data_IF_977363526678
#
_entry.id   IF_977363526678
#
_cell.length_a   1.000
_cell.length_b   1.000
_cell.length_c   1.000
_cell.angle_alpha   90.00
_cell.angle_beta   90.00
_cell.angle_gamma   90.00
#
_symmetry.space_group_name_H-M   'P 1'
#
loop_
_entity.id
_entity.type
_entity.pdbx_description
1 polymer ?
#
# COMPACT_ATOMS: atom_id res chain seq x y z
N UNK A 1 -4.09 -21.40 18.61
CA UNK A 1 -4.48 -20.55 17.53
C UNK A 1 -5.06 -21.67 15.94
N UNK A 2 -3.70 -22.88 15.93
CA UNK A 2 -4.58 -23.96 14.57
C UNK A 2 -5.25 -24.40 14.82
N UNK A 3 -5.95 -24.99 16.18
CA UNK A 3 -6.78 -26.40 16.53
C UNK A 3 -8.35 -25.33 16.06
N UNK A 4 -8.16 -24.02 16.66
CA UNK A 4 -9.75 -23.16 16.07
C UNK A 4 -9.41 -22.65 14.53
N UNK A 5 -8.89 -22.26 14.31
CA UNK A 5 -8.56 -22.08 12.61
C UNK A 5 -9.20 -23.32 11.80
N UNK A 6 -8.65 -23.93 11.88
CA UNK A 6 -9.05 -25.69 11.41
C UNK A 6 -10.31 -26.15 11.56
N UNK A 7 -10.52 -25.44 13.17
CA UNK A 7 -12.23 -25.99 13.56
C UNK A 7 -13.05 -25.19 12.59
N UNK A 8 -12.99 -23.94 12.74
CA UNK A 8 -13.55 -22.79 11.86
C UNK A 8 -14.04 -22.87 10.69
N UNK A 9 -12.61 -23.33 9.85
CA UNK A 9 -12.35 -22.94 8.61
C UNK A 9 -13.03 -21.82 7.81
N UNK A 10 -12.19 -20.21 8.38
CA UNK A 10 -13.13 -19.41 7.93
C UNK A 10 -12.64 -18.52 6.70
N UNK A 11 -13.39 -17.65 6.00
CA UNK A 11 -13.35 -17.18 5.12
C UNK A 11 -12.06 -15.94 4.62
N UNK A 12 -11.94 -15.87 5.89
CA UNK A 12 -11.12 -14.37 6.44
C UNK A 12 -11.07 -14.27 7.71
N UNK A 13 -9.40 -13.80 7.88
CA UNK A 13 -9.02 -13.23 9.20
C UNK A 13 -8.30 -12.57 9.38
N UNK A 14 -8.74 -11.56 10.26
CA UNK A 14 -8.66 -10.23 10.30
C UNK A 14 -7.77 -9.94 11.72
N UNK A 15 -6.69 -9.20 11.96
CA UNK A 15 -5.62 -8.82 12.92
C UNK A 15 -6.25 -7.30 13.51
N UNK A 16 -6.20 -7.51 14.67
CA UNK A 16 -6.75 -6.17 15.76
C UNK A 16 -5.60 -5.68 16.60
N UNK A 17 -6.08 -4.96 17.50
CA UNK A 17 -5.02 -4.52 18.20
C UNK A 17 -4.78 -5.49 19.60
N UNK A 18 -3.56 -5.23 20.19
CA UNK A 18 -3.37 -5.58 21.80
C UNK A 18 -4.27 -5.37 22.69
N UNK A 19 -4.77 -5.71 23.41
CA UNK A 19 -5.75 -4.99 24.41
C UNK A 19 -5.09 -5.08 25.77
N UNK A 20 -5.56 -4.52 26.72
CA UNK A 20 -5.41 -4.76 28.19
C UNK A 20 -5.90 -5.86 29.08
N UNK A 21 -6.54 -6.48 27.87
CA UNK A 21 -7.46 -7.88 28.44
C UNK A 21 -7.77 -8.86 27.20
N UNK A 22 -7.85 -10.22 27.74
CA UNK A 22 -8.46 -10.70 26.67
C UNK A 22 -9.29 -10.69 25.59
N UNK A 23 -9.66 -10.30 24.34
CA UNK A 23 -10.71 -9.94 23.41
C UNK A 23 -12.14 -10.56 23.76
N UNK A 24 -11.98 -12.17 24.01
CA UNK A 24 -12.61 -13.28 24.08
C UNK A 24 -13.66 -12.86 25.41
N UNK A 25 -13.02 -11.92 26.63
CA UNK A 25 -13.38 -11.36 27.84
C UNK A 25 -14.53 -10.26 28.14
N UNK A 26 -14.03 -9.71 26.78
CA UNK A 26 -14.33 -7.90 26.32
C UNK A 26 -15.87 -7.84 27.31
N UNK A 27 -16.50 -8.42 27.69
CA UNK A 27 -17.68 -8.23 27.91
C UNK A 27 -18.04 -8.30 29.62
N UNK A 28 -16.73 -8.82 30.39
CA UNK A 28 -16.49 -8.73 31.40
C UNK A 28 -15.65 -8.10 32.24
N UNK A 29 -15.36 -6.90 31.40
CA UNK A 29 -13.83 -6.46 31.73
C UNK A 29 -14.37 -4.60 32.00
N UNK A 30 -14.56 -4.17 32.77
CA UNK A 30 -15.16 -2.69 33.11
C UNK A 30 -14.17 -1.68 32.82
N UNK A 31 -12.95 -1.61 32.22
CA UNK A 31 -12.39 -0.57 31.31
C UNK A 31 -11.34 -1.83 29.71
N UNK A 32 -11.94 -1.81 28.53
CA UNK A 32 -11.19 -2.65 27.73
C UNK A 32 -10.97 -1.53 27.23
N UNK A 33 -9.49 -1.97 26.75
CA UNK A 33 -8.81 -0.55 25.82
C UNK A 33 -7.59 -1.30 24.78
N UNK A 34 -8.17 -0.79 24.00
CA UNK A 34 -6.30 -1.15 23.39
C UNK A 34 -5.27 -0.42 23.49
N UNK A 35 -4.03 -1.62 23.66
CA UNK A 35 -3.02 -0.72 24.13
C UNK A 35 -2.02 -0.30 22.61
N UNK A 36 -1.47 -1.53 22.02
CA UNK A 36 -0.45 -1.52 20.93
C UNK A 36 -1.09 -2.16 19.83
N UNK A 37 -1.07 -1.66 18.49
CA UNK A 37 -1.37 -2.16 17.53
C UNK A 37 -0.23 -1.98 16.37
N UNK A 38 0.34 -2.32 15.47
CA UNK A 38 0.68 -2.11 14.24
C UNK A 38 0.53 -1.14 13.63
N UNK A 39 1.37 -0.44 13.13
CA UNK A 39 0.91 1.02 12.33
C UNK A 39 0.24 0.37 10.66
N UNK A 40 -0.43 0.33 10.63
CA UNK A 40 -0.83 -0.31 9.07
C UNK A 40 -1.33 0.92 7.58
N UNK A 41 -1.55 0.60 6.74
CA UNK A 41 -2.17 1.53 5.75
C UNK A 41 -2.52 0.23 4.92
N UNK A 42 -3.71 0.81 4.59
CA UNK A 42 -4.13 0.12 3.28
C UNK A 42 -4.66 0.86 2.05
N UNK A 43 -4.25 0.50 1.13
CA UNK A 43 -4.23 1.19 -0.34
C UNK A 43 -4.83 -0.16 -1.63
N UNK A 44 -6.39 0.63 -1.92
CA UNK A 44 -7.06 0.05 -2.97
C UNK A 44 -7.14 0.94 -4.13
N UNK A 45 -7.06 -0.15 -5.60
CA UNK A 45 -7.21 0.67 -6.58
C UNK A 45 -8.37 1.29 -6.57
N UNK A 46 -9.40 0.73 -5.94
CA UNK A 46 -10.84 1.95 -6.17
C UNK A 46 -10.95 3.64 -6.07
N UNK A 47 -9.70 3.78 -5.09
CA UNK A 47 -9.53 5.13 -4.85
C UNK A 47 -9.01 5.89 -6.09
N UNK A 48 -8.42 5.11 -7.28
CA UNK A 48 -7.81 5.30 -8.15
C UNK A 48 -8.56 5.70 -9.80
N UNK A 49 -10.08 5.16 -9.55
CA UNK A 49 -11.15 4.96 -10.83
C UNK A 49 -11.21 6.27 -10.93
N UNK A 50 -10.83 7.34 -10.68
CA UNK A 50 -11.16 8.91 -11.29
C UNK A 50 -10.14 8.96 -12.20
N UNK A 51 -8.85 8.53 -11.92
CA UNK A 51 -7.74 9.12 -12.52
C UNK A 51 -6.85 7.48 -13.29
N UNK A 52 -7.88 6.39 -13.32
CA UNK A 52 -7.29 5.29 -14.38
C UNK A 52 -9.07 4.91 -15.42
N UNK A 53 -8.08 4.90 -16.80
CA UNK A 53 -9.21 4.78 -17.63
C UNK A 53 -9.15 3.16 -18.27
N UNK A 54 -7.80 2.18 -18.18
CA UNK A 54 -7.82 1.02 -18.02
C UNK A 54 -8.63 0.07 -17.65
N UNK A 55 -9.32 0.28 -16.22
CA UNK A 55 -9.50 -0.52 -15.32
C UNK A 55 -10.80 -0.05 -14.94
N UNK A 56 -11.82 -0.52 -14.18
CA UNK A 56 -12.86 0.33 -12.99
C UNK A 56 -13.35 -0.93 -12.20
N UNK A 57 -13.35 -0.02 -10.75
CA UNK A 57 -14.24 -0.59 -9.47
C UNK A 57 -13.29 -2.49 -9.27
N UNK A 58 -13.55 -3.08 -9.18
CA UNK A 58 -12.37 -3.98 -8.72
C UNK A 58 -11.68 -4.99 -9.56
N UNK A 59 -11.51 -4.19 -11.00
CA UNK A 59 -10.74 -5.07 -12.21
C UNK A 59 -9.83 -4.43 -11.91
N UNK A 60 -8.34 -4.73 -12.15
CA UNK A 60 -6.95 -4.79 -12.44
C UNK A 60 -6.20 -5.54 -13.45
N UNK A 61 -5.12 -4.32 -14.05
CA UNK A 61 -4.02 -5.10 -15.09
C UNK A 61 -2.63 -4.00 -14.90
N UNK A 62 -1.67 -4.65 -15.61
CA UNK A 62 -0.12 -4.26 -15.10
C UNK A 62 -0.45 -2.57 -15.72
N UNK A 63 -1.34 -2.08 -16.22
CA UNK A 63 -1.08 -0.58 -16.46
C UNK A 63 -1.61 0.05 -14.85
N UNK A 64 -2.47 -0.31 -14.69
CA UNK A 64 -2.96 0.13 -13.23
C UNK A 64 -1.92 -0.26 -11.80
N UNK A 65 -1.99 -1.68 -12.03
CA UNK A 65 -1.14 -1.61 -10.97
C UNK A 65 0.21 -1.15 -11.05
N UNK A 66 0.95 -0.14 -11.70
CA UNK A 66 1.76 1.19 -11.24
C UNK A 66 1.26 1.59 -10.44
N UNK A 67 0.36 2.28 -9.87
CA UNK A 67 -0.25 2.89 -8.62
C UNK A 67 0.12 2.49 -7.75
N UNK A 68 0.11 1.08 -7.00
CA UNK A 68 0.54 0.23 -5.99
C UNK A 68 1.64 0.26 -6.07
N UNK A 69 2.65 -0.07 -7.13
CA UNK A 69 4.03 -0.39 -7.14
C UNK A 69 4.92 1.17 -6.68
N UNK A 70 4.16 2.65 -7.01
CA UNK A 70 4.42 3.94 -6.98
C UNK A 70 4.21 4.36 -5.15
N UNK A 71 2.87 3.81 -4.96
CA UNK A 71 2.78 3.65 -3.18
C UNK A 71 3.47 3.04 -2.37
N UNK A 72 3.84 1.35 -2.63
CA UNK A 72 5.01 0.85 -1.86
C UNK A 72 6.42 1.47 -2.14
N UNK A 73 6.43 2.61 -3.10
CA UNK A 73 7.62 3.13 -3.17
C UNK A 73 7.65 4.32 -2.37
N UNK A 74 6.60 4.94 -2.43
CA UNK A 74 6.32 6.49 -1.75
C UNK A 74 6.45 5.93 0.19
N UNK A 75 5.78 4.97 0.17
CA UNK A 75 5.54 5.02 1.91
C UNK A 75 6.88 4.06 2.63
N UNK A 76 6.94 2.95 1.60
CA UNK A 76 8.18 2.33 2.29
C UNK A 76 9.57 3.12 2.32
N UNK A 77 9.68 4.37 0.96
CA UNK A 77 10.67 5.18 1.29
C UNK A 77 10.44 6.16 2.73
N UNK A 78 9.38 6.62 2.87
CA UNK A 78 9.32 7.76 3.56
C UNK A 78 9.29 7.28 5.12
N UNK A 79 8.94 6.11 5.14
CA UNK A 79 8.51 5.24 6.45
C UNK A 79 9.76 4.54 6.96
N UNK A 80 11.07 4.27 6.06
CA UNK A 80 12.45 4.37 6.67
C UNK A 80 13.48 5.41 6.81
N UNK A 81 13.28 6.52 5.77
CA UNK A 81 14.01 7.15 5.68
C UNK A 81 13.69 8.61 6.78
N UNK A 82 12.45 8.83 6.51
CA UNK A 82 11.91 10.25 7.23
C UNK A 82 11.69 9.51 9.45
N UNK A 83 11.05 8.42 9.40
CA UNK A 83 10.37 7.99 10.41
C UNK A 83 11.61 7.14 11.11
N UNK A 84 12.54 6.16 9.83
CA UNK A 84 13.53 5.36 11.23
C UNK A 84 12.83 3.76 10.96
N UNK A 85 11.81 3.65 11.01
CA UNK A 85 11.43 1.92 10.94
C UNK A 85 12.01 0.92 10.10
N UNK A 86 12.33 0.35 11.02
CA UNK A 86 12.83 -1.10 9.95
C UNK A 86 11.96 -2.13 9.51
N UNK A 87 10.88 -2.48 10.67
CA UNK A 87 10.32 -4.02 10.47
C UNK A 87 8.63 -3.47 9.68
N UNK A 88 8.73 -3.63 8.34
CA UNK A 88 8.16 -2.88 8.03
C UNK A 88 7.78 -4.50 6.75
N UNK A 89 6.04 -4.94 6.10
CA UNK A 89 5.85 -5.83 6.00
C UNK A 89 4.47 -5.61 4.99
N UNK A 90 5.27 -5.62 3.67
CA UNK A 90 4.35 -5.39 2.50
C UNK A 90 3.63 -6.75 2.15
N UNK A 91 2.22 -6.81 1.95
CA UNK A 91 1.22 -7.84 1.91
C UNK A 91 0.04 -7.20 0.59
N UNK A 92 0.19 -7.96 -0.10
CA UNK A 92 -1.22 -8.14 -1.31
C UNK A 92 -2.25 -8.73 -0.80
N UNK A 93 -2.96 -7.43 -0.92
CA UNK A 93 -4.43 -7.82 -0.44
C UNK A 93 -5.19 -9.11 -0.64
N UNK A 94 -5.06 -9.54 -1.58
CA UNK A 94 -5.55 -10.72 -2.60
C UNK A 94 -6.50 -10.63 -3.83
N UNK A 95 -6.22 -8.88 -3.87
CA UNK A 95 -7.16 -8.64 -5.51
C UNK A 95 -6.90 -7.08 -5.99
N UNK A 96 -6.95 -6.21 -5.10
CA UNK A 96 -6.63 -5.29 -6.07
C UNK A 96 -5.65 -3.85 -5.34
N UNK A 97 -5.26 -4.44 -3.92
CA UNK A 97 -4.61 -3.83 -2.89
C UNK A 97 -3.27 -3.67 -2.51
N UNK A 98 -2.10 -3.74 -1.80
CA UNK A 98 -1.62 -3.77 -0.60
C UNK A 98 -2.11 -3.30 0.69
N UNK A 99 -1.64 -3.78 1.83
CA UNK A 99 -1.19 -3.23 2.94
C UNK A 99 0.03 -3.81 3.07
N UNK A 100 0.38 -2.20 4.08
CA UNK A 100 1.72 -2.15 4.84
C UNK A 100 1.48 -2.21 6.35
N UNK A 101 2.28 -2.86 6.81
CA UNK A 101 2.52 -3.45 8.38
C UNK A 101 3.95 -2.74 9.10
N UNK A 102 3.70 -1.49 9.58
CA UNK A 102 5.06 -0.78 10.46
C UNK A 102 5.01 -1.67 11.94
N UNK A 103 5.87 -2.89 12.26
CA UNK A 103 5.89 -3.58 13.77
C UNK A 103 7.26 -2.80 14.12
N UNK A 104 7.96 -2.22 13.70
CA UNK A 104 8.86 -1.38 14.75
C UNK A 104 8.14 -1.64 16.58
N UNK A 105 8.61 -1.26 17.21
CA UNK A 105 7.91 -1.27 18.96
C UNK A 105 7.15 -0.01 19.05
N UNK A 106 7.88 1.22 18.48
CA UNK A 106 7.90 2.66 18.62
C UNK A 106 6.35 2.76 17.83
N UNK A 107 6.35 2.46 16.89
CA UNK A 107 5.70 2.64 15.69
C UNK A 107 3.85 1.80 16.43
N UNK A 108 4.00 0.42 16.69
CA UNK A 108 3.04 -0.24 17.65
C UNK A 108 2.35 1.03 19.27
N UNK A 109 3.63 1.59 19.67
CA UNK A 109 2.74 2.20 20.87
C UNK A 109 2.35 3.46 20.10
N UNK A 110 2.34 4.39 18.97
CA UNK A 110 1.68 5.32 18.74
C UNK A 110 0.54 5.57 19.38
N UNK A 111 0.06 6.66 19.93
CA UNK A 111 -0.89 7.23 20.07
C UNK A 111 -2.08 7.26 18.54
N UNK A 112 -3.10 7.91 18.45
CA UNK A 112 -4.57 7.44 18.11
C UNK A 112 -3.55 9.34 17.18
N UNK A 113 -3.42 10.43 18.55
CA UNK A 113 -3.17 11.50 17.90
C UNK A 113 -1.73 11.76 16.46
N UNK A 114 -0.99 11.03 17.20
CA UNK A 114 0.33 10.80 16.49
C UNK A 114 0.17 9.80 15.00
N UNK A 115 -0.47 9.04 14.95
CA UNK A 115 -1.04 8.19 13.90
C UNK A 115 -2.02 8.98 12.77
N UNK A 116 -2.47 10.22 12.92
CA UNK A 116 -3.33 10.87 12.53
C UNK A 116 -2.14 11.86 11.86
N UNK A 117 -1.49 12.51 12.41
CA UNK A 117 -0.45 13.44 12.11
C UNK A 117 0.85 12.76 11.04
N UNK A 118 1.23 11.25 11.13
CA UNK A 118 1.94 10.35 10.59
C UNK A 118 1.38 10.24 8.91
N UNK A 119 -0.19 9.97 9.56
CA UNK A 119 -0.72 9.50 7.76
C UNK A 119 -1.20 10.78 6.85
N UNK A 120 -1.58 11.85 7.61
CA UNK A 120 -1.61 13.87 7.18
C UNK A 120 0.23 14.45 6.28
N UNK A 121 1.44 13.14 7.07
CA UNK A 121 2.79 13.67 6.52
C UNK A 121 2.94 13.28 5.37
N UNK A 122 2.48 11.67 5.28
CA UNK A 122 2.57 10.77 4.80
C UNK A 122 1.70 11.20 2.89
N UNK A 123 1.22 11.93 3.45
CA UNK A 123 0.23 12.94 1.97
C UNK A 123 1.39 13.36 1.06
N UNK A 124 2.25 13.16 1.23
CA UNK A 124 3.38 14.29 0.54
C UNK A 124 4.92 14.21 -0.08
N UNK A 125 4.97 13.38 -1.13
CA UNK A 125 5.96 12.80 -1.72
C UNK A 125 6.55 13.18 -3.27
N UNK A 126 7.02 14.46 -3.44
CA UNK A 126 7.38 14.25 -4.70
C UNK A 126 7.80 14.13 -6.12
N UNK A 127 9.02 13.83 -5.49
CA UNK A 127 10.47 13.14 -6.23
C UNK A 127 9.88 11.45 -6.97
N UNK A 128 9.45 10.68 -6.21
CA UNK A 128 8.99 9.77 -7.23
C UNK A 128 8.00 9.24 -7.67
N UNK A 129 6.82 10.16 -7.56
CA UNK A 129 5.77 10.61 -8.25
C UNK A 129 6.15 11.26 -9.90
N UNK A 130 6.80 11.83 -9.84
CA UNK A 130 7.55 12.69 -11.20
C UNK A 130 8.08 11.45 -11.85
N UNK A 131 9.12 10.43 -11.50
CA UNK A 131 9.21 9.32 -12.60
C UNK A 131 8.25 8.51 -13.09
N UNK A 132 7.15 8.21 -12.24
CA UNK A 132 6.33 7.23 -12.69
C UNK A 132 5.13 8.36 -14.09
N UNK A 133 4.90 9.59 -13.60
CA UNK A 133 4.00 10.28 -14.00
C UNK A 133 3.59 10.18 -15.65
N UNK A 134 4.62 10.57 -16.41
CA UNK A 134 4.73 10.15 -18.08
C UNK A 134 4.45 8.68 -18.49
N UNK A 135 4.73 7.38 -17.92
CA UNK A 135 4.31 6.58 -18.64
C UNK A 135 3.12 6.17 -17.76
N UNK A 136 2.51 6.74 -16.49
CA UNK A 136 1.36 6.12 -16.37
C UNK A 136 0.18 7.39 -16.66
N UNK A 137 0.44 8.05 -16.37
CA UNK A 137 -0.63 8.76 -16.61
C UNK A 137 -0.79 9.48 -17.93
N UNK A 138 0.71 9.63 -18.78
CA UNK A 138 0.29 9.98 -20.14
C UNK A 138 0.49 8.87 -21.49
N UNK A 139 1.06 7.54 -20.75
CA UNK A 139 1.04 7.01 -21.84
C UNK A 139 0.29 5.72 -21.85
N UNK A 140 0.20 5.23 -20.11
CA UNK A 140 -1.06 3.74 -19.58
C UNK A 140 -2.30 4.15 -19.44
N UNK A 141 -2.68 5.43 -19.12
CA UNK A 141 -3.61 5.92 -18.56
C UNK A 141 -4.68 6.83 -19.67
N UNK A 142 -3.60 7.39 -20.22
CA UNK A 142 -3.77 8.58 -21.44
C UNK A 142 -4.96 9.34 -20.87
N UNK A 143 -4.97 10.04 -19.84
CA UNK A 143 -5.62 10.90 -19.18
C UNK A 143 -5.83 12.34 -19.49
N UNK A 144 -4.73 12.42 -20.45
CA UNK A 144 -4.59 13.98 -21.46
C UNK A 144 -4.98 13.20 -22.52
N UNK A 145 -5.50 11.90 -23.33
CA UNK A 145 -5.93 11.60 -24.65
C UNK A 145 -7.75 12.49 -25.11
N UNK A 146 -8.29 12.53 -24.32
CA UNK A 146 -9.66 12.91 -24.62
C UNK A 146 -9.99 14.26 -23.98
N UNK A 147 -11.30 15.00 -24.85
CA UNK A 147 -11.85 16.04 -24.83
C UNK A 147 -12.11 16.04 -22.61
N UNK A 148 -13.14 14.41 -22.50
CA UNK A 148 -13.92 14.43 -21.35
C UNK A 148 -12.34 14.12 -20.46
N UNK A 149 -11.25 13.89 -20.73
CA UNK A 149 -10.07 12.98 -19.60
C UNK A 149 -9.52 14.50 -19.36
N UNK A 150 -9.06 15.05 -20.41
CA UNK A 150 -8.28 16.38 -19.90
C UNK A 150 -8.74 17.46 -19.21
N UNK A 151 -9.95 17.20 -19.61
CA UNK A 151 -11.28 18.66 -18.63
C UNK A 151 -11.12 17.95 -17.11
N UNK A 152 -11.24 16.95 -16.76
CA UNK A 152 -10.44 16.17 -15.42
C UNK A 152 -9.74 16.73 -15.00
N UNK A 153 -8.44 17.09 -15.84
CA UNK A 153 -7.02 17.37 -15.65
C UNK A 153 -6.86 18.57 -14.96
N UNK A 154 -7.93 19.68 -16.09
CA UNK A 154 -7.77 20.77 -16.16
C UNK A 154 -8.63 21.67 -15.17
N UNK A 155 -9.43 20.93 -14.41
CA UNK A 155 -9.96 21.45 -12.81
C UNK A 155 -9.13 21.34 -12.08
N UNK A 156 -8.26 20.93 -11.82
CA UNK A 156 -7.07 21.06 -10.86
C UNK A 156 -6.58 22.20 -11.08
N UNK A 157 -6.41 23.23 -12.04
CA UNK A 157 -6.08 24.21 -12.13
C UNK A 157 -6.88 25.26 -12.11
N UNK A 158 -6.29 25.92 -10.52
CA UNK A 158 -7.29 26.82 -10.42
C UNK A 158 -8.02 28.36 -10.82
N UNK A 159 -7.17 28.64 -11.56
CA UNK A 159 -7.06 30.13 -12.43
C UNK A 159 -8.03 29.56 -13.34
N UNK A 160 -9.36 30.46 -13.86
CA UNK A 160 -10.11 30.00 -14.27
C UNK A 160 -9.79 30.37 -16.39
N UNK A 161 -8.84 31.73 -15.63
CA UNK A 161 -8.44 32.18 -17.57
C UNK A 161 -7.39 31.43 -17.59
N UNK A 162 -6.89 31.00 -16.96
CA UNK A 162 -5.53 30.07 -17.49
C UNK A 162 -5.94 28.56 -17.70
N UNK A 163 -7.17 28.18 -17.35
CA UNK A 163 -7.82 27.04 -17.89
C UNK A 163 -8.92 27.00 -18.90
N UNK A 164 -9.08 28.62 -18.97
CA UNK A 164 -9.80 28.37 -20.41
C UNK A 164 -8.82 28.47 -21.73
N UNK A 165 -7.83 29.17 -21.49
CA UNK A 165 -6.33 29.50 -22.13
C UNK A 165 -6.32 27.67 -22.85
N UNK A 166 -5.62 27.34 -21.73
CA UNK A 166 -5.71 25.63 -21.58
C UNK A 166 -6.85 24.58 -22.67
N UNK A 167 -7.58 24.81 -21.93
CA UNK A 167 -8.89 24.21 -23.02
C UNK A 167 -9.11 24.52 -24.28
N UNK A 168 -8.58 25.87 -24.85
CA UNK A 168 -9.08 26.12 -26.44
C UNK A 168 -7.47 25.66 -27.19
N UNK A 169 -6.42 25.86 -26.03
CA UNK A 169 -5.11 25.04 -26.50
C UNK A 169 -5.26 23.82 -26.64
N UNK A 170 -5.17 22.92 -26.07
CA UNK A 170 -5.71 21.24 -26.03
C UNK A 170 -6.32 20.41 -27.55
N UNK A 171 -7.31 20.78 -28.28
CA UNK A 171 -7.37 20.18 -29.45
C UNK A 171 -6.37 20.43 -30.35
N UNK A 172 -5.54 21.64 -30.25
CA UNK A 172 -4.45 22.15 -31.44
C UNK A 172 -3.19 20.55 -31.01
N UNK A 173 -3.37 20.32 -30.08
CA UNK A 173 -2.09 18.86 -29.19
C UNK A 173 -2.42 17.70 -29.87
N UNK A 174 -1.60 17.14 -30.33
CA UNK A 174 -1.65 15.33 -31.50
C UNK A 174 -1.81 14.31 -30.09
N UNK A 175 -1.32 14.48 -28.99
CA UNK A 175 -1.21 13.51 -28.08
C UNK A 175 -0.91 13.77 -25.97
N UNK A 176 -1.15 13.07 -25.65
CA UNK A 176 -0.97 13.48 -24.32
C UNK A 176 0.32 14.07 -23.82
N UNK A 177 1.19 13.51 -24.17
CA UNK A 177 2.62 14.40 -24.19
C UNK A 177 2.40 15.59 -24.40
N UNK A 178 2.05 15.67 -25.80
CA UNK A 178 2.23 17.57 -26.43
C UNK A 178 1.11 18.21 -25.38
N UNK A 179 0.06 17.96 -24.90
CA UNK A 179 -0.79 18.37 -23.89
C UNK A 179 -0.27 18.54 -23.19
N UNK A 180 0.56 17.52 -22.61
CA UNK A 180 1.45 18.12 -20.66
C UNK A 180 2.44 19.19 -21.02
N UNK A 181 3.21 18.69 -22.07
CA UNK A 181 4.21 19.97 -22.38
C UNK A 181 3.57 21.45 -22.84
N UNK A 182 2.41 21.43 -23.44
CA UNK A 182 1.65 22.84 -23.53
C UNK A 182 1.10 22.91 -22.02
N UNK A 183 0.64 22.05 -21.08
CA UNK A 183 0.41 22.89 -19.61
C UNK A 183 1.25 23.03 -18.77
N UNK A 184 2.58 22.44 -19.38
CA UNK A 184 4.06 22.76 -18.14
C UNK A 184 4.15 24.22 -18.81
N UNK A 185 4.37 24.77 -19.82
CA UNK A 185 4.72 25.71 -20.24
C UNK A 185 3.93 26.80 -20.07
N UNK A 186 2.47 26.88 -20.26
CA UNK A 186 2.05 27.69 -20.07
C UNK A 186 1.43 28.16 -18.64
N UNK A 187 1.61 27.10 -17.54
CA UNK A 187 1.50 27.40 -16.31
C UNK A 187 2.94 28.08 -15.62
N UNK A 188 3.97 27.60 -16.37
CA UNK A 188 5.61 28.33 -16.58
C UNK A 188 5.47 29.61 -16.63
N UNK A 189 5.24 30.15 -17.42
CA UNK A 189 4.88 31.29 -18.44
C UNK A 189 4.12 32.40 -17.46
N UNK A 190 2.80 31.87 -16.72
CA UNK A 190 2.15 31.84 -15.62
C UNK A 190 2.92 32.66 -14.69
N UNK A 191 3.33 31.73 -14.24
CA UNK A 191 4.51 31.96 -12.86
C UNK A 191 5.64 32.84 -13.29
N UNK A 192 6.23 32.98 -14.01
CA UNK A 192 7.53 34.21 -14.19
C UNK A 192 6.72 35.54 -14.44
N UNK A 193 5.37 35.42 -14.62
CA UNK A 193 4.80 37.18 -15.02
C UNK A 193 3.72 37.72 -13.59
N UNK A 194 4.01 36.53 -12.28
CA UNK A 194 3.11 37.02 -11.34
C UNK A 194 4.16 36.76 -10.02
N UNK A 195 5.05 38.12 -9.99
CA UNK A 195 5.63 38.65 -8.59
C UNK A 195 4.24 39.18 -7.82
N UNK A 196 4.23 38.57 -6.69
CA UNK A 196 3.14 39.24 -5.86
C UNK A 196 1.70 39.06 -6.00
N UNK A 197 1.53 38.36 -6.70
CA UNK A 197 -0.21 38.10 -6.62
C UNK A 197 -1.16 37.44 -5.29
N UNK A 198 -2.12 37.89 -5.13
CA UNK A 198 -2.86 36.93 -3.95
C UNK A 198 -3.15 35.20 -4.83
N UNK A 199 -3.08 34.02 -4.25
CA UNK A 199 -3.16 33.18 -4.99
C UNK A 199 -2.07 32.67 -5.98
N UNK A 200 -1.02 33.03 -5.50
CA UNK A 200 0.38 32.32 -6.06
C UNK A 200 0.56 31.09 -5.82
N UNK A 201 0.74 30.18 -6.94
CA UNK A 201 0.89 28.73 -6.39
C UNK A 201 2.19 28.06 -7.49
N UNK A 202 3.21 28.78 -6.41
CA UNK A 202 4.57 27.97 -7.39
C UNK A 202 4.94 26.96 -7.00
N UNK A 203 4.29 25.89 -7.05
CA UNK A 203 4.20 24.16 -6.41
C UNK A 203 3.00 23.77 -7.64
N UNK A 204 2.10 24.69 -8.35
CA UNK A 204 0.86 23.98 -8.97
C UNK A 204 1.02 22.92 -10.22
N UNK A 205 2.01 22.79 -10.93
CA UNK A 205 2.50 21.55 -11.44
C UNK A 205 2.71 20.32 -10.32
N UNK A 206 3.32 20.30 -9.54
CA UNK A 206 3.37 19.44 -8.47
C UNK A 206 2.38 19.15 -7.94
N UNK A 207 1.84 20.45 -7.67
CA UNK A 207 0.52 19.82 -7.09
C UNK A 207 -0.67 18.82 -8.22
N UNK A 208 -0.54 19.33 -9.19
CA UNK A 208 -1.54 18.18 -9.82
C UNK A 208 -0.80 16.38 -10.40
N UNK A 209 0.81 16.90 -10.73
CA UNK A 209 1.57 15.58 -10.50
C UNK A 209 0.85 14.23 -8.99
N UNK A 210 0.88 15.18 -8.32
CA UNK A 210 0.31 14.27 -7.29
C UNK A 210 -0.86 13.95 -6.69
N UNK A 211 -1.78 15.11 -7.26
CA UNK A 211 -2.98 14.58 -7.29
C UNK A 211 -3.54 13.68 -7.94
N UNK A 212 -2.81 13.37 -8.98
CA UNK A 212 -3.01 12.23 -9.87
C UNK A 212 -2.17 10.99 -9.81
N UNK A 213 -1.30 11.08 -8.88
CA UNK A 213 -0.29 9.66 -8.69
C UNK A 213 0.18 9.29 -7.61
N UNK A 214 -0.04 10.31 -6.74
CA UNK A 214 0.57 9.92 -5.10
C UNK A 214 -1.00 8.98 -4.38
N UNK A 215 -0.26 8.47 -3.57
CA UNK A 215 -0.70 7.63 -2.69
C UNK A 215 -2.18 7.66 -2.24
N UNK A 216 -3.33 7.32 -2.03
CA UNK A 216 -4.45 7.38 -1.70
C UNK A 216 -4.57 6.40 -0.47
N UNK A 217 -4.38 7.04 0.89
CA UNK A 217 -4.29 6.39 1.53
C UNK A 217 -6.01 6.93 2.35
N UNK A 218 -6.72 5.00 2.98
CA UNK A 218 -7.39 5.26 3.61
C UNK A 218 -7.46 5.63 5.08
N UNK A 219 -7.51 6.78 4.97
CA UNK A 219 -6.80 7.41 6.79
C UNK A 219 -7.56 6.82 7.86
N UNK A 220 -8.41 6.13 8.03
CA UNK A 220 -9.07 5.46 8.64
C UNK A 220 -8.75 4.12 9.31
N UNK A 221 -7.70 3.32 8.34
CA UNK A 221 -8.32 2.03 8.87
C UNK A 221 -6.04 2.40 9.34
N UNK A 222 -5.70 3.45 8.93
CA UNK A 222 -3.97 4.02 9.70
C UNK A 222 -4.70 4.55 11.08
N UNK A 223 -5.49 5.65 10.92
CA UNK A 223 -5.77 5.96 12.39
C UNK A 223 -5.94 5.62 13.82
N UNK A 224 -6.87 4.58 13.67
CA UNK A 224 -7.52 3.81 14.44
C UNK A 224 -6.74 2.73 15.49
N UNK A 225 -6.57 2.17 16.60
CA UNK A 225 -6.05 1.64 17.00
C UNK A 225 -6.70 0.07 17.06
N UNK A 226 -7.79 -0.23 17.08
CA UNK A 226 -8.75 -1.02 17.03
C UNK A 226 -9.41 -1.59 15.98
N UNK A 227 -8.53 -0.84 14.84
CA UNK A 227 -8.71 -0.76 13.47
C UNK A 227 -8.78 -2.66 13.18
N UNK A 228 -9.22 -3.30 12.51
CA UNK A 228 -8.94 -4.61 12.01
C UNK A 228 -8.58 -4.61 10.44
N UNK A 229 -7.55 -5.45 10.42
CA UNK A 229 -6.88 -5.24 9.02
C UNK A 229 -6.69 -6.92 8.53
N UNK A 230 -6.97 -7.33 7.57
CA UNK A 230 -6.60 -8.40 6.83
C UNK A 230 -5.35 -9.06 6.97
N UNK A 231 -5.60 -10.39 7.78
CA UNK A 231 -3.96 -11.19 7.89
C UNK A 231 -3.40 -11.71 6.94
N UNK A 232 -2.45 -11.17 7.08
CA UNK A 232 -1.17 -11.93 5.74
C UNK A 232 -1.36 -13.93 5.81
N UNK A 233 -1.56 -13.94 4.54
CA UNK A 233 -1.78 -15.59 4.24
C UNK A 233 -3.29 -15.66 4.15
N UNK A 234 -4.27 -14.88 4.06
CA UNK A 234 -5.39 -14.79 4.04
C UNK A 234 -5.56 -15.69 2.67
N UNK A 235 -6.99 -16.38 2.41
CA UNK A 235 -7.22 -16.73 1.03
C UNK A 235 -8.25 -15.77 1.01
N UNK A 236 -8.53 -15.17 -0.11
CA UNK A 236 -8.93 -13.93 -0.80
C UNK A 236 -10.52 -14.44 -1.28
N UNK A 237 -11.68 -14.23 -0.42
CA UNK A 237 -12.50 -15.22 -0.87
C UNK A 237 -12.88 -15.42 -2.17
N UNK A 238 -13.31 -14.04 -3.08
CA UNK A 238 -13.74 -14.03 -4.17
C UNK A 238 -12.86 -14.40 -5.42
N UNK A 239 -11.48 -14.45 -4.96
CA UNK A 239 -10.44 -14.67 -6.16
C UNK A 239 -9.40 -15.87 -5.73
N UNK A 240 -9.97 -16.53 -4.77
CA UNK A 240 -8.65 -17.49 -4.09
C UNK A 240 -7.36 -17.10 -4.24
N UNK A 241 -7.02 -16.38 -4.30
CA UNK A 241 -5.91 -15.85 -4.75
C UNK A 241 -5.44 -15.33 -2.89
N UNK A 242 -3.73 -16.55 -2.70
CA UNK A 242 -3.49 -16.07 -1.26
C UNK A 242 -2.54 -14.70 -0.90
N UNK A 243 -3.48 -13.79 0.19
CA UNK A 243 -2.89 -12.88 0.19
C UNK A 243 -0.66 -12.67 0.89
N UNK A 244 -0.22 -12.79 -0.18
CA UNK A 244 1.29 -12.88 -0.08
C UNK A 244 2.08 -11.65 0.24
N UNK A 245 3.25 -11.70 1.28
CA UNK A 245 4.64 -10.96 1.49
C UNK A 245 5.18 -11.03 0.38
N UNK A 246 5.59 -9.45 0.02
CA UNK A 246 6.26 -9.40 -1.22
C UNK A 246 7.91 -8.41 -0.81
N UNK A 247 8.45 -8.46 -1.32
CA UNK A 247 9.77 -7.35 -1.54
C UNK A 247 9.48 -5.90 -1.95
N UNK A 248 9.80 -4.87 -0.90
CA UNK A 248 8.82 -3.84 -1.69
C UNK A 248 10.07 -3.11 -2.42
N UNK A 249 11.70 -3.52 -2.45
CA UNK A 249 12.78 -3.05 -3.03
C UNK A 249 12.20 -3.59 -4.58
N UNK A 250 11.75 -4.70 -4.91
CA UNK A 250 11.34 -5.52 -5.93
C UNK A 250 9.70 -5.11 -6.18
N UNK A 251 9.16 -4.02 -5.73
CA UNK A 251 7.47 -3.68 -5.69
C UNK A 251 7.05 -3.87 -7.68
N UNK A 252 7.87 -3.34 -8.48
CA UNK A 252 8.15 -3.05 -9.75
C UNK A 252 8.26 -4.26 -10.71
N UNK A 253 8.91 -5.39 -9.99
CA UNK A 253 8.28 -6.95 -10.65
C UNK A 253 7.30 -8.03 -10.11
N UNK A 254 6.44 -7.11 -8.96
CA UNK A 254 5.57 -7.91 -8.43
C UNK A 254 4.49 -8.37 -9.12
N UNK A 255 4.00 -9.39 -9.57
CA UNK A 255 2.75 -9.41 -10.71
C UNK A 255 1.05 -9.83 -9.85
N UNK A 256 0.45 -9.02 -9.93
CA UNK A 256 -0.63 -9.65 -8.86
C UNK A 256 -1.07 -10.49 -9.36
N UNK A 257 -1.68 -10.57 -10.58
CA UNK A 257 -2.20 -11.60 -11.58
C UNK A 257 -1.42 -12.72 -11.33
N UNK A 258 -0.24 -13.09 -11.18
CA UNK A 258 1.11 -14.70 -11.00
C UNK A 258 0.50 -15.06 -9.51
N UNK A 259 -0.10 -14.29 -8.76
CA UNK A 259 -0.37 -14.81 -7.21
C UNK A 259 -0.80 -16.18 -7.20
N UNK A 260 -0.48 -17.18 -6.82
CA UNK A 260 -1.35 -18.53 -6.42
C UNK A 260 -2.49 -18.53 -5.80
N UNK A 261 -3.28 -19.47 -6.68
CA UNK A 261 -4.84 -19.83 -6.26
C UNK A 261 -5.13 -20.89 -5.22
N UNK A 262 -5.61 -21.27 -4.07
CA UNK A 262 -5.79 -21.78 -3.50
C UNK A 262 -5.66 -23.25 -3.89
N UNK A 263 -6.52 -23.26 -4.99
CA UNK A 263 -6.59 -24.71 -5.86
C UNK A 263 -4.89 -24.85 -6.43
N UNK A 264 -4.52 -24.27 -7.23
CA UNK A 264 -3.17 -24.43 -7.86
C UNK A 264 -2.21 -24.81 -6.75
N UNK A 265 -2.21 -24.58 -5.53
CA UNK A 265 -1.22 -24.78 -4.28
C UNK A 265 -1.44 -26.26 -4.04
N UNK A 266 -2.88 -26.37 -4.20
CA UNK A 266 -3.18 -28.38 -3.73
C UNK A 266 -2.70 -29.07 -4.85
N UNK A 267 -2.51 -28.47 -6.03
CA UNK A 267 -2.44 -29.12 -7.37
C UNK A 267 -0.74 -29.21 -7.25
N UNK A 268 -0.16 -28.23 -6.43
CA UNK A 268 1.65 -28.19 -7.04
C UNK A 268 1.63 -29.40 -5.68
N UNK A 269 1.03 -29.37 -4.32
CA UNK A 269 1.75 -30.61 -3.39
C UNK A 269 1.30 -32.00 -3.89
N UNK A 270 -0.22 -31.63 -4.42
CA UNK A 270 -0.64 -32.84 -5.01
C UNK A 270 0.69 -33.94 -6.91
N UNK A 271 0.89 -32.46 -7.03
CA UNK A 271 2.09 -32.85 -8.22
C UNK A 271 3.33 -33.29 -7.37
N UNK A 272 3.80 -32.53 -6.08
CA UNK A 272 5.18 -33.03 -6.02
C UNK A 272 5.34 -34.25 -5.34
N UNK A 273 3.87 -34.22 -4.67
CA UNK A 273 3.85 -36.02 -3.67
C UNK A 273 3.63 -36.39 -4.95
N UNK A 274 3.50 -36.89 -6.03
CA UNK A 274 2.99 -38.25 -6.96
C UNK A 274 3.85 -39.41 -6.79
N UNK A 275 3.81 -40.55 -6.44
CA UNK A 275 4.70 -41.57 -6.65
C UNK A 275 5.89 -41.59 -5.10
N UNK A 276 5.38 -40.79 -4.60
CA UNK A 276 6.25 -40.82 -2.98
C UNK A 276 5.81 -41.36 -1.94
N UNK A 277 6.52 -42.05 -0.51
CA UNK A 277 5.44 -42.20 0.18
C UNK A 277 5.42 -41.87 1.38
N UNK A 278 4.76 -42.22 2.37
CA UNK A 278 4.14 -41.16 3.50
C UNK A 278 5.50 -40.73 4.19
N UNK A 279 6.23 -41.66 4.32
CA UNK A 279 7.76 -40.61 5.08
C UNK A 279 8.51 -39.70 3.96
N UNK A 280 8.54 -40.21 2.46
CA UNK A 280 8.92 -39.01 2.06
C UNK A 280 8.33 -38.00 2.03
N UNK A 281 6.54 -37.94 1.60
CA UNK A 281 5.56 -36.63 1.75
C UNK A 281 5.67 -36.04 2.27
N UNK A 282 6.31 -36.40 4.63
CA UNK A 282 6.29 -35.79 5.50
C UNK A 282 7.62 -35.20 5.58
N UNK A 283 8.99 -35.57 4.68
CA UNK A 283 10.33 -35.13 4.87
C UNK A 283 10.26 -33.78 4.46
N UNK A 284 9.47 -32.84 3.78
CA UNK A 284 9.53 -31.55 3.32
C UNK A 284 8.05 -31.00 3.78
N UNK A 285 8.03 -30.00 4.39
CA UNK A 285 7.06 -29.20 4.83
C UNK A 285 5.94 -28.65 3.58
N UNK A 286 4.38 -28.90 3.64
CA UNK A 286 3.71 -28.93 2.44
C UNK A 286 4.26 -26.94 1.67
N UNK A 287 4.21 -25.94 2.22
CA UNK A 287 4.48 -25.18 1.92
C UNK A 287 5.75 -24.81 0.97
N UNK A 288 6.54 -25.31 1.29
CA UNK A 288 8.08 -25.56 0.85
C UNK A 288 7.76 -26.12 -0.54
N UNK A 289 6.93 -27.48 -0.82
CA UNK A 289 6.73 -27.97 -2.27
C UNK A 289 5.61 -26.92 -3.26
N UNK A 290 5.77 -25.66 -2.86
CA UNK A 290 4.32 -24.45 -3.55
C UNK A 290 5.12 -23.31 -3.88
N UNK A 291 4.70 -22.67 -4.75
CA UNK A 291 4.95 -21.10 -4.76
C UNK A 291 4.72 -20.35 -3.69
N UNK A 292 4.55 -20.43 -2.90
CA UNK A 292 4.18 -20.48 -1.45
C UNK A 292 5.56 -19.61 -0.54
N UNK A 293 6.77 -20.90 -1.21
CA UNK A 293 8.09 -21.07 -0.44
C UNK A 293 8.45 -20.01 -0.63
N UNK A 294 8.75 -18.88 -1.67
CA UNK A 294 9.28 -17.43 -1.80
C UNK A 294 8.38 -16.19 -1.00
N UNK A 295 7.16 -16.27 -0.50
CA UNK A 295 7.09 -15.53 0.41
C UNK A 295 6.89 -15.87 1.94
N UNK A 296 6.87 -17.01 1.97
CA UNK A 296 7.26 -17.62 3.28
C UNK A 296 8.45 -17.02 4.07
N UNK A 297 9.69 -17.46 2.85
CA UNK A 297 10.55 -17.50 3.24
C UNK A 297 11.07 -15.84 3.66
N UNK A 298 10.67 -14.92 3.04
CA UNK A 298 10.43 -13.31 3.26
C UNK A 298 10.15 -13.21 4.79
N UNK A 299 8.64 -13.66 4.62
CA UNK A 299 8.35 -13.64 6.20
C UNK A 299 9.15 -14.11 7.47
N UNK A 300 9.53 -15.34 7.24
CA UNK A 300 10.73 -16.17 8.23
C UNK A 300 11.93 -14.60 8.42
N UNK A 301 12.28 -14.31 7.14
CA UNK A 301 13.37 -13.50 7.18
C UNK A 301 13.20 -12.40 8.34
N UNK A 302 11.73 -11.22 7.84
CA UNK A 302 10.89 -10.45 8.52
C UNK A 302 10.85 -10.79 10.13
N UNK A 303 10.40 -12.00 10.54
CA UNK A 303 10.21 -12.39 11.59
C UNK A 303 11.70 -12.03 12.82
N UNK A 304 12.45 -12.79 11.79
CA UNK A 304 13.61 -13.00 12.33
C UNK A 304 14.78 -11.73 12.86
N UNK A 305 14.32 -11.14 11.80
CA UNK A 305 14.60 -9.68 12.21
C UNK A 305 14.12 -8.95 13.47
N UNK A 306 12.90 -8.81 13.60
CA UNK A 306 12.25 -8.57 14.39
C UNK A 306 12.09 -9.06 15.69
N UNK A 307 12.47 -10.32 15.62
CA UNK A 307 12.81 -11.09 17.11
C UNK A 307 13.73 -10.81 17.74
N UNK A 308 15.00 -10.58 16.93
CA UNK A 308 16.25 -9.62 17.38
C UNK A 308 16.23 -8.69 18.32
N UNK A 309 15.44 -7.66 17.57
CA UNK A 309 15.29 -6.41 17.97
C UNK A 309 14.35 -6.75 19.24
N UNK A 310 13.17 -7.27 19.56
CA UNK A 310 11.92 -7.49 20.18
C UNK A 310 13.28 -8.12 21.72
N UNK A 311 14.29 -8.87 21.66
CA UNK A 311 14.87 -9.66 22.43
C UNK A 311 15.83 -8.49 23.47
N UNK A 312 16.30 -7.84 21.91
CA UNK A 312 17.91 -6.56 22.80
C UNK A 312 16.59 -5.50 23.37
N UNK A 313 15.29 -5.22 22.87
CA UNK A 313 14.80 -3.96 23.83
C UNK A 313 13.78 -5.05 25.54
N UNK A 314 13.92 -6.06 25.15
CA UNK A 314 13.75 -6.56 26.64
C UNK A 314 14.65 -7.00 27.39
N UNK A 315 15.98 -6.41 27.00
CA UNK A 315 16.84 -6.75 27.81
C UNK A 315 17.72 -5.31 28.31
N UNK A 316 17.31 -3.80 27.48
CA UNK A 316 17.22 -2.75 27.95
C UNK A 316 16.64 -2.46 29.02
N UNK A 317 14.83 -3.05 28.35
CA UNK A 317 13.85 -2.47 29.21
C UNK A 317 14.22 -3.40 30.83
N UNK A 318 14.51 -4.83 30.90
CA UNK A 318 14.81 -5.21 32.05
C UNK A 318 16.32 -4.60 33.18
N UNK A 319 17.38 -4.18 31.97
CA UNK A 319 18.19 -3.61 32.56
C UNK A 319 17.92 -1.91 33.64
N UNK A 320 17.05 -1.00 32.69
CA UNK A 320 16.61 0.44 33.10
C UNK A 320 15.77 0.24 34.22
N UNK A 321 14.73 -1.39 34.50
CA UNK A 321 14.42 -1.54 35.93
C UNK A 321 14.80 -1.88 37.65
N UNK A 322 16.39 -2.51 36.86
CA UNK A 322 17.16 -2.49 37.96
C UNK A 322 18.28 -1.67 38.39
N UNK A 323 17.66 -0.72 38.80
CA UNK A 323 18.37 0.72 39.14
C UNK A 323 18.43 0.30 40.54
N UNK A 324 19.56 0.87 41.33
CA UNK A 324 19.87 0.45 42.54
C UNK A 324 18.95 1.03 43.68
#
# INVERSE_FOLDING_TARGET
MEKEVKKNCPHKIDIGAIYNSKPKDHRTVHMFAPQEKELVFDIDMTDYDEVRTCCSGAEICKKCWKFMTIAVKILDTALREDFGYQHILWVYSGRRGVHCWVCDGSARALSQSSRVALAEYLQRAEGIAKKFFNDLILSDQDLLGTPQLWGKVLALVPDPALRESLENTMPQCVNSQQRWSTIKTEINRTLSKSEHKKGYRPYLLTEIILQLVYPRLDIHVTKGLNHLLKSPFCVHPKTGRVCVCFDPLKAEQFDPMAVPHLSQLMEEISNYDAGKTDEERGAVAEYKKTSMKQSIDLFDSFLSSLGKENVARRREESDMKLDF
#
